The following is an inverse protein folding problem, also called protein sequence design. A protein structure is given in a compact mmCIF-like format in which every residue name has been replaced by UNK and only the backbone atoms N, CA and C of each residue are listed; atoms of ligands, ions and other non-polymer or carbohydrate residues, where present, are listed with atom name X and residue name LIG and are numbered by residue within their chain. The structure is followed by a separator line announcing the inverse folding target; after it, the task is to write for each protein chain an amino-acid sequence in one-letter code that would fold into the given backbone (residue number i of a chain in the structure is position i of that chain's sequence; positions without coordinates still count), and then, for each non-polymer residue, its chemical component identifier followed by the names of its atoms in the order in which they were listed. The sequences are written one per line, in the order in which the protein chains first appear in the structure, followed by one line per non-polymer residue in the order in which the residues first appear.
data_IF_611971443050
#
_entry.id   IF_611971443050
#
_cell.length_a   1.000
_cell.length_b   1.000
_cell.length_c   1.000
_cell.angle_alpha   90.00
_cell.angle_beta   90.00
_cell.angle_gamma   90.00
#
_symmetry.space_group_name_H-M   'P 1'
#
loop_
_entity.id
_entity.type
_entity.pdbx_description
1 polymer ?
#
# COMPACT_ATOMS: atom_id res chain seq x y z
N UNK A 1 -2.09 8.62 9.49
CA UNK A 1 -3.54 7.54 9.22
C UNK A 1 -2.79 6.01 8.77
N UNK A 2 -2.93 5.25 9.02
CA UNK A 2 -2.60 4.02 8.41
C UNK A 2 -4.22 3.28 8.28
N UNK A 3 -4.65 2.45 7.17
CA UNK A 3 -5.87 1.97 7.37
C UNK A 3 -5.45 0.66 6.02
N UNK A 4 -6.29 -0.23 5.98
CA UNK A 4 -6.14 -1.55 5.14
C UNK A 4 -7.28 -2.42 4.96
N UNK A 5 -7.81 -2.41 3.90
CA UNK A 5 -9.06 -3.26 3.26
C UNK A 5 -9.01 -4.72 3.23
N UNK A 6 -9.68 -5.77 3.94
CA UNK A 6 -9.26 -6.40 3.49
C UNK A 6 -10.72 -7.64 2.73
N UNK A 7 -10.29 -8.66 2.61
CA UNK A 7 -11.01 -9.67 2.05
C UNK A 7 -10.38 -10.71 1.03
N UNK A 8 -11.57 -11.19 0.79
CA UNK A 8 -10.80 -12.78 -0.27
C UNK A 8 -10.58 -11.90 -1.71
N UNK A 9 -9.69 -12.78 -2.61
CA UNK A 9 -8.84 -12.80 -3.27
C UNK A 9 -10.59 -12.52 -4.56
N UNK A 10 -10.45 -11.91 -5.62
CA UNK A 10 -11.46 -11.49 -6.51
C UNK A 10 -12.86 -10.95 -5.64
N UNK A 11 -12.66 -10.08 -4.37
CA UNK A 11 -13.67 -9.18 -4.28
C UNK A 11 -13.86 -8.06 -4.62
N UNK A 12 -12.85 -7.46 -4.99
CA UNK A 12 -12.84 -6.03 -5.51
C UNK A 12 -11.82 -5.37 -5.03
N UNK A 13 -10.33 -5.85 -3.97
CA UNK A 13 -9.95 -5.16 -3.05
C UNK A 13 -8.81 -3.88 -4.44
N UNK A 14 -8.17 -4.66 -5.50
CA UNK A 14 -7.45 -3.97 -6.20
C UNK A 14 -8.46 -2.69 -6.66
N UNK A 15 -9.43 -2.79 -7.29
CA UNK A 15 -10.01 -2.05 -8.01
C UNK A 15 -10.61 -0.80 -7.02
N UNK A 16 -10.71 -1.16 -5.49
CA UNK A 16 -11.25 -0.23 -4.60
C UNK A 16 -10.04 0.68 -4.13
N UNK A 17 -8.56 -0.19 -3.86
CA UNK A 17 -7.63 0.27 -3.67
C UNK A 17 -7.10 1.76 -5.10
N UNK A 18 -7.17 1.33 -6.40
CA UNK A 18 -7.12 2.36 -7.43
C UNK A 18 -7.53 3.37 -7.45
N UNK A 19 -9.07 3.29 -7.59
CA UNK A 19 -10.05 4.02 -7.22
C UNK A 19 -10.10 5.17 -6.05
N UNK A 20 -9.35 5.00 -4.72
CA UNK A 20 -9.05 5.76 -4.09
C UNK A 20 -8.08 6.07 -3.78
N UNK A 21 -6.86 5.59 -4.59
CA UNK A 21 -5.77 6.19 -4.92
C UNK A 21 -6.18 7.35 -5.67
N UNK A 22 -6.62 7.41 -6.88
CA UNK A 22 -6.93 8.41 -7.72
C UNK A 22 -7.83 9.23 -7.16
N UNK A 23 -8.94 9.16 -5.82
CA UNK A 23 -9.56 10.07 -5.22
C UNK A 23 -8.76 11.32 -5.13
N UNK A 24 -7.86 10.28 -3.77
CA UNK A 24 -6.91 11.27 -2.92
C UNK A 24 -6.01 11.90 -3.89
N UNK A 25 -5.56 11.71 -5.00
CA UNK A 25 -3.81 12.40 -5.49
C UNK A 25 -5.06 13.51 -6.57
N UNK A 26 -6.43 13.61 -6.66
CA UNK A 26 -7.04 14.80 -7.42
C UNK A 26 -7.02 15.79 -6.03
N UNK A 27 -6.90 15.15 -4.78
CA UNK A 27 -7.20 16.17 -3.72
C UNK A 27 -5.85 16.78 -2.86
N UNK A 28 -4.91 15.97 -3.14
CA UNK A 28 -3.48 15.88 -2.44
C UNK A 28 -3.17 17.31 -2.83
N UNK A 29 -1.96 17.77 -2.20
CA UNK A 29 -1.28 18.84 -3.00
C UNK A 29 0.03 18.19 -2.43
N UNK A 30 0.29 17.40 -2.39
CA UNK A 30 1.16 16.29 -2.39
C UNK A 30 1.77 15.50 -3.12
N UNK A 31 2.71 14.19 -3.36
CA UNK A 31 2.46 12.89 -4.31
C UNK A 31 2.30 11.99 -3.88
N UNK A 32 1.68 11.17 -4.58
CA UNK A 32 0.84 9.91 -4.23
C UNK A 32 1.41 8.84 -4.98
N UNK A 33 2.04 7.69 -4.00
CA UNK A 33 2.13 6.27 -4.73
C UNK A 33 1.41 5.30 -4.75
N UNK A 34 1.59 4.50 -5.35
CA UNK A 34 0.79 3.25 -6.00
C UNK A 34 2.14 1.90 -5.56
N UNK A 35 2.13 0.99 -4.76
CA UNK A 35 2.79 -0.11 -4.95
C UNK A 35 2.36 -1.20 -5.08
N UNK A 36 3.01 -2.28 -5.99
CA UNK A 36 1.64 -3.20 -6.74
C UNK A 36 3.03 -4.14 -7.37
N UNK A 37 2.94 -5.82 -7.37
CA UNK A 37 3.87 -6.48 -7.55
C UNK A 37 3.83 -6.58 -9.03
N UNK A 38 2.61 -6.16 -9.89
CA UNK A 38 2.23 -6.30 -11.08
C UNK A 38 2.51 -4.90 -11.84
N UNK A 39 2.21 -4.71 -13.17
CA UNK A 39 2.39 -3.67 -14.11
C UNK A 39 0.76 -3.49 -14.52
N UNK A 40 -0.34 -4.05 -14.08
CA UNK A 40 -1.60 -3.92 -14.49
C UNK A 40 -2.36 -2.84 -14.34
N UNK A 41 -2.37 -2.48 -13.64
CA UNK A 41 -2.71 -0.74 -13.37
C UNK A 41 -1.73 0.12 -14.36
N UNK A 42 -1.10 -0.13 -14.99
CA UNK A 42 -0.21 1.21 -15.61
C UNK A 42 -0.99 2.33 -16.70
N UNK A 43 -2.13 1.87 -17.35
CA UNK A 43 -2.42 2.35 -18.02
C UNK A 43 -3.92 2.95 -17.75
N UNK A 44 -4.43 2.60 -16.16
CA UNK A 44 -5.67 2.81 -15.30
C UNK A 44 -5.06 3.56 -14.49
N UNK A 45 -4.05 3.89 -14.13
CA UNK A 45 -3.67 5.16 -13.32
C UNK A 45 -3.13 6.68 -13.59
N UNK A 46 -3.99 7.60 -13.09
CA UNK A 46 -3.46 9.15 -13.66
C UNK A 46 -1.74 8.94 -13.36
N UNK A 47 -1.13 10.00 -14.12
CA UNK A 47 0.03 10.00 -14.83
C UNK A 47 1.14 11.29 -13.41
N UNK A 48 0.20 11.54 -12.74
CA UNK A 48 0.19 12.18 -11.30
C UNK A 48 0.35 11.16 -10.27
N UNK A 49 -0.03 9.83 -10.37
CA UNK A 49 0.09 8.67 -9.29
C UNK A 49 1.44 8.07 -10.07
N UNK A 50 2.50 7.60 -9.22
CA UNK A 50 4.08 7.18 -8.97
C UNK A 50 3.17 5.63 -9.12
N UNK A 51 3.33 4.65 -10.47
CA UNK A 51 3.29 3.47 -9.55
C UNK A 51 4.07 2.54 -9.81
N UNK A 52 4.58 1.82 -9.14
CA UNK A 52 6.14 0.89 -8.59
C UNK A 52 5.59 -0.54 -8.45
N UNK A 53 6.18 -0.90 -9.54
CA UNK A 53 6.62 -2.31 -9.37
C UNK A 53 7.52 -3.36 -8.61
N UNK A 54 7.27 -3.77 -7.69
CA UNK A 54 7.71 -4.62 -6.49
C UNK A 54 9.16 -5.21 -6.92
N UNK A 55 8.63 -6.30 -7.83
CA UNK A 55 9.45 -7.25 -9.20
C UNK A 55 10.56 -6.29 -9.58
N UNK A 56 10.29 -5.18 -9.71
CA UNK A 56 11.31 -4.37 -10.77
C UNK A 56 12.72 -3.88 -9.55
N UNK A 57 12.05 -4.11 -8.28
CA UNK A 57 12.95 -3.56 -7.42
C UNK A 57 13.67 -4.55 -6.24
N UNK A 58 13.27 -6.09 -6.65
CA UNK A 58 13.54 -7.35 -5.75
C UNK A 58 12.67 -6.97 -4.11
N UNK A 59 11.83 -6.87 -3.85
CA UNK A 59 11.29 -6.43 -2.65
C UNK A 59 10.34 -7.57 -2.73
N UNK A 60 10.47 -8.81 -1.96
CA UNK A 60 10.10 -10.24 -2.09
C UNK A 60 9.73 -10.45 -0.53
N UNK A 61 10.21 -9.50 0.31
CA UNK A 61 9.90 -9.76 1.87
C UNK A 61 9.61 -8.55 2.90
N UNK A 62 8.80 -9.01 4.00
CA UNK A 62 8.52 -7.80 4.97
C UNK A 62 9.46 -7.08 4.91
N UNK A 63 10.54 -7.45 5.71
CA UNK A 63 11.69 -6.68 5.33
C UNK A 63 12.29 -5.29 4.73
N UNK A 64 12.29 -5.57 3.22
CA UNK A 64 12.41 -5.48 2.39
C UNK A 64 11.29 -4.05 1.96
N UNK A 65 10.07 -4.63 2.49
CA UNK A 65 9.11 -3.92 1.82
C UNK A 65 8.75 -3.01 3.16
N UNK A 66 9.18 -3.18 4.30
CA UNK A 66 9.30 -1.66 5.22
C UNK A 66 10.20 -1.11 5.11
N UNK A 67 11.58 -1.34 4.65
CA UNK A 67 12.60 -0.36 4.47
C UNK A 67 12.47 0.51 3.12
N UNK A 68 11.85 -0.04 2.03
CA UNK A 68 11.06 0.08 0.85
C UNK A 68 10.56 1.74 0.98
N UNK A 69 9.03 1.48 1.66
CA UNK A 69 8.41 2.52 2.56
C UNK A 69 8.83 3.68 3.67
N UNK A 70 10.00 2.63 4.72
CA UNK A 70 10.45 3.88 5.00
C UNK A 70 11.53 5.07 3.93
N UNK A 71 11.82 4.28 3.16
CA UNK A 71 13.04 5.01 2.37
C UNK A 71 12.05 5.86 1.60
N UNK A 72 10.92 5.97 1.39
CA UNK A 72 9.66 6.31 0.48
C UNK A 72 9.49 7.90 0.98
N UNK A 73 9.41 7.78 2.71
CA UNK A 73 8.89 8.91 3.27
C UNK A 73 10.17 9.74 3.64
N UNK A 74 11.50 9.10 3.39
CA UNK A 74 12.79 9.57 3.95
C UNK A 74 13.22 10.42 2.87
N UNK A 75 12.96 10.16 1.58
CA UNK A 75 13.26 10.57 0.24
C UNK A 75 12.36 11.76 -0.31
N UNK A 76 11.43 11.77 -0.01
CA UNK A 76 9.91 12.64 -0.30
C UNK A 76 9.19 13.52 0.25
N UNK A 77 9.78 14.67 0.97
CA UNK A 77 9.27 15.48 2.12
C UNK A 77 7.75 15.91 1.34
N UNK A 78 7.15 15.94 0.11
CA UNK A 78 5.97 15.97 -0.33
C UNK A 78 4.90 15.08 -0.38
N UNK A 79 5.21 13.44 0.13
CA UNK A 79 4.55 12.42 -0.13
C UNK A 79 3.71 12.68 1.02
N UNK A 80 2.55 12.17 0.64
CA UNK A 80 1.45 12.57 1.27
C UNK A 80 0.33 11.07 1.55
N UNK A 81 0.87 10.54 0.38
CA UNK A 81 -0.03 8.90 0.51
C UNK A 81 0.97 7.73 -0.65
N UNK A 82 0.59 6.72 0.53
CA UNK A 82 0.99 5.62 -0.16
C UNK A 82 0.30 4.26 -0.04
N UNK A 83 -0.45 3.87 -1.32
CA UNK A 83 -1.44 3.04 -1.32
C UNK A 83 -0.29 1.75 -1.55
N UNK A 84 -0.49 0.58 -0.99
CA UNK A 84 -0.05 -0.96 -1.08
C UNK A 84 -0.71 -1.48 -1.57
N UNK A 85 -0.89 -2.17 -2.57
CA UNK A 85 -1.59 -3.99 -3.05
C UNK A 85 -0.56 -4.75 -3.24
N UNK A 86 -1.08 -6.38 -2.72
CA UNK A 86 -0.51 -7.62 -2.99
C UNK A 86 0.44 -7.45 -1.29
N UNK A 87 -0.33 -7.19 -0.19
CA UNK A 87 0.93 -7.02 0.62
C UNK A 87 0.81 -8.07 1.37
N UNK A 88 -0.11 -9.05 1.13
CA UNK A 88 -0.06 -10.14 1.84
C UNK A 88 0.42 -11.12 1.13
N UNK A 89 0.48 -11.07 0.03
CA UNK A 89 1.52 -11.98 -0.65
C UNK A 89 3.00 -11.63 -0.69
N UNK A 90 3.21 -10.73 -0.68
CA UNK A 90 4.61 -10.07 0.15
C UNK A 90 4.88 -10.59 0.96
N UNK A 91 4.27 -9.91 2.41
CA UNK A 91 4.39 -10.74 3.87
C UNK A 91 4.35 -12.77 3.62
N UNK A 92 3.64 -12.67 3.16
CA UNK A 92 3.48 -14.36 3.43
C UNK A 92 4.91 -15.35 2.80
N UNK A 93 5.60 -14.02 1.86
CA UNK A 93 6.86 -15.08 1.11
C UNK A 93 8.03 -15.08 2.69
N UNK A 94 7.97 -13.73 3.57
CA UNK A 94 8.41 -13.49 4.35
C UNK A 94 8.39 -14.22 5.71
N UNK A 95 6.66 -14.81 5.62
CA UNK A 95 6.55 -16.02 6.97
C UNK A 95 5.95 -14.69 8.36
N UNK A 96 6.33 -13.11 7.71
CA UNK A 96 6.24 -12.49 8.97
C UNK A 96 4.75 -11.90 9.43
N UNK A 97 4.90 -11.67 10.74
CA UNK A 97 3.21 -11.42 11.03
C UNK A 97 2.91 -10.05 10.97
N UNK A 98 1.76 -10.10 10.25
CA UNK A 98 1.43 -8.74 9.58
C UNK A 98 0.58 -8.04 11.16
N UNK A 99 0.74 -7.98 11.75
CA UNK A 99 0.05 -6.92 12.93
C UNK A 99 1.43 -6.27 13.39
N UNK A 100 2.34 -7.19 13.35
CA UNK A 100 4.06 -6.36 13.76
C UNK A 100 4.69 -5.70 12.77
N UNK A 101 4.10 -6.18 11.15
CA UNK A 101 4.65 -4.76 9.95
C UNK A 101 3.77 -3.56 10.08
N UNK A 102 2.43 -3.65 10.18
CA UNK A 102 1.15 -2.59 10.49
C UNK A 102 1.71 -1.77 11.62
N UNK A 103 2.52 -1.89 12.53
CA UNK A 103 2.72 -1.16 13.99
C UNK A 103 3.78 -0.19 13.57
N UNK A 104 4.93 -1.34 12.53
CA UNK A 104 5.85 -0.09 12.50
C UNK A 104 5.23 1.17 11.62
N UNK A 105 4.81 0.53 10.25
CA UNK A 105 4.11 1.31 9.39
C UNK A 105 3.19 2.63 10.32
N UNK A 106 2.76 2.68 10.85
CA UNK A 106 2.11 3.23 12.29
C UNK A 106 2.58 4.10 13.01
N UNK A 107 3.76 3.46 13.41
CA UNK A 107 4.91 4.29 14.10
C UNK A 107 5.33 5.66 13.06
N UNK A 108 5.66 4.83 11.68
CA UNK A 108 6.15 5.97 10.71
C UNK A 108 5.28 7.21 10.22
N UNK A 109 4.27 6.64 9.91
CA UNK A 109 3.13 7.28 9.73
C UNK A 109 2.64 8.65 11.06
N UNK A 110 2.71 8.33 12.05
CA UNK A 110 2.77 9.24 12.93
C UNK A 110 3.27 10.13 13.03
N UNK A 111 4.86 9.78 13.05
CA UNK A 111 6.01 10.45 12.97
C UNK A 111 6.05 11.24 11.54
N UNK A 112 5.76 11.24 10.10
CA UNK A 112 6.10 12.00 9.29
C UNK A 112 4.54 12.57 8.87
N UNK A 113 3.60 12.01 8.98
CA UNK A 113 2.39 12.87 8.33
C UNK A 113 1.41 12.12 7.49
N UNK A 114 2.37 11.18 6.45
CA UNK A 114 2.19 10.22 5.52
C UNK A 114 1.12 9.35 5.77
N UNK A 115 0.41 9.32 4.59
CA UNK A 115 -1.23 7.91 5.28
C UNK A 115 -0.53 7.00 4.24
N UNK A 116 -0.56 5.25 5.15
CA UNK A 116 -0.91 4.49 4.33
C UNK A 116 -1.80 3.71 4.17
N UNK A 117 -2.41 3.34 3.01
CA UNK A 117 -3.18 2.71 2.56
C UNK A 117 -3.23 1.29 1.50
N UNK A 118 -3.06 0.13 2.86
CA UNK A 118 -3.29 -1.28 2.37
C UNK A 118 -4.43 -2.35 1.87
N UNK A 119 -4.27 -3.38 1.20
CA UNK A 119 -5.01 -4.43 0.50
C UNK A 119 -4.76 -5.86 1.20
N UNK A 120 -5.48 -6.16 1.79
CA UNK A 120 -4.73 -7.31 2.79
C UNK A 120 -5.67 -8.89 2.18
N UNK A 121 -5.42 -9.53 1.93
CA UNK A 121 -6.20 -11.15 1.27
C UNK A 121 -6.77 -11.71 3.02
N UNK A 122 -7.71 -11.28 3.01
CA UNK A 122 -8.13 -12.33 4.13
C UNK A 122 -9.12 -13.43 3.59
N UNK A 123 -8.76 -14.74 4.11
CA UNK A 123 -9.68 -16.00 3.61
C UNK A 123 -11.07 -16.21 4.19
N UNK A 124 -11.24 -15.67 5.07
CA UNK A 124 -12.35 -15.73 5.79
C UNK A 124 -13.69 -14.86 5.76
N UNK A 125 -13.22 -13.83 5.30
CA UNK A 125 -14.09 -12.29 4.45
C UNK A 125 -14.66 -12.24 3.39
N UNK A 126 -15.76 -12.44 3.41
CA UNK A 126 -16.14 -12.57 1.56
C UNK A 126 -17.04 -11.52 1.04
N UNK A 127 -16.77 -10.06 2.01
CA UNK A 127 -16.69 -8.95 1.46
C UNK A 127 -15.74 -8.05 2.05
N UNK A 128 -15.93 -7.12 1.41
CA UNK A 128 -14.76 -5.90 1.65
C UNK A 128 -15.37 -5.27 3.43
N UNK A 129 -13.54 -5.36 4.11
CA UNK A 129 -13.42 -4.59 5.29
C UNK A 129 -12.61 -3.74 5.47
N UNK A 130 -13.04 -2.35 5.85
CA UNK A 130 -12.29 -1.17 5.90
C UNK A 130 -11.50 -1.34 7.57
N UNK A 131 -10.73 -1.32 7.71
CA UNK A 131 -9.77 -1.60 9.20
C UNK A 131 -8.93 -0.04 9.15
N UNK A 132 -9.18 0.42 10.08
CA UNK A 132 -7.89 1.27 10.90
C UNK A 132 -6.73 1.04 11.62
N UNK A 133 -5.28 0.88 11.71
CA UNK A 133 -4.91 0.97 12.42
C UNK A 133 -4.47 1.49 14.13
#
# INVERSE_FOLDING_TARGET
MVEYISGVNGVGKTRTLAQAAIMTAQHSKGNVIFVDDTNKLKYELPSNIRLINTEDYMINSSICLCGFLLGLCASDFDLTDVFVDSTTDILALSKTNVDDFMEIIDRVSNATGVNFHFAVCDKHEDTLTYQCV
#
